data_IF_332560833830
#
_entry.id   IF_332560833830
#
_cell.length_a   1.000
_cell.length_b   1.000
_cell.length_c   1.000
_cell.angle_alpha   90.00
_cell.angle_beta   90.00
_cell.angle_gamma   90.00
#
_symmetry.space_group_name_H-M   'P 1'
#
loop_
_entity.id
_entity.type
_entity.pdbx_description
1 polymer ?
#
# COMPACT_ATOMS: atom_id res chain seq x y z
N UNK A 1 -5.82 25.46 -4.09
CA UNK A 1 -5.11 24.26 -3.43
C UNK A 1 -4.54 23.12 -4.61
N UNK A 2 -3.66 22.75 -4.96
CA UNK A 2 -3.34 21.86 -6.04
C UNK A 2 -4.12 20.35 -6.20
N UNK A 3 -4.38 20.49 -6.90
CA UNK A 3 -4.85 18.54 -6.49
C UNK A 3 -3.63 17.91 -6.56
N UNK A 4 -4.42 16.85 -5.12
CA UNK A 4 -3.35 15.28 -4.80
C UNK A 4 -4.41 14.53 -4.40
N UNK A 5 -3.97 13.12 -5.01
CA UNK A 5 -4.70 11.75 -4.72
C UNK A 5 -5.08 11.31 -3.32
N UNK A 6 -6.51 11.27 -2.85
CA UNK A 6 -6.93 11.33 -1.83
C UNK A 6 -5.89 9.76 -0.91
N UNK A 7 -6.10 9.98 0.46
CA UNK A 7 -5.08 8.92 0.58
C UNK A 7 -6.11 8.73 1.95
N UNK A 8 -5.92 6.81 2.49
CA UNK A 8 -6.45 6.64 3.16
C UNK A 8 -5.40 6.79 4.76
N UNK A 9 -6.30 6.53 6.02
CA UNK A 9 -5.64 6.65 7.01
C UNK A 9 -6.02 5.14 7.76
N UNK A 10 -5.15 4.74 8.69
CA UNK A 10 -5.48 3.80 9.36
C UNK A 10 -7.37 3.85 10.40
N UNK A 11 -8.12 2.72 9.94
CA UNK A 11 -9.02 2.90 10.96
C UNK A 11 -8.98 2.37 12.53
N UNK A 12 -9.83 3.59 13.01
CA UNK A 12 -9.84 3.46 14.55
C UNK A 12 -10.90 3.08 15.00
N UNK A 13 -11.38 1.51 15.17
CA UNK A 13 -12.46 0.74 15.53
C UNK A 13 -13.42 1.18 16.82
N UNK A 14 -12.48 1.88 17.64
CA UNK A 14 -13.14 2.46 18.87
C UNK A 14 -13.86 3.68 18.90
N UNK A 15 -13.41 4.38 17.55
CA UNK A 15 -14.14 5.82 16.98
C UNK A 15 -14.78 5.90 15.66
N UNK A 16 -15.01 4.32 15.12
CA UNK A 16 -15.82 4.48 13.68
C UNK A 16 -17.24 4.76 13.88
N UNK A 17 -17.72 6.00 12.81
CA UNK A 17 -19.06 6.30 12.53
C UNK A 17 -19.71 5.80 11.54
N UNK A 18 -20.81 5.44 11.59
CA UNK A 18 -21.82 4.53 10.60
C UNK A 18 -22.59 5.53 10.08
N UNK A 19 -23.34 5.49 8.79
CA UNK A 19 -23.02 4.77 7.67
C UNK A 19 -21.70 4.55 7.25
N UNK A 20 -21.13 3.59 6.68
CA UNK A 20 -19.89 3.79 5.53
C UNK A 20 -20.05 2.70 4.27
N UNK A 21 -19.04 3.19 3.06
CA UNK A 21 -19.26 2.10 2.46
C UNK A 21 -17.87 1.61 2.63
N UNK A 22 -17.73 0.01 2.62
CA UNK A 22 -17.23 -0.69 2.37
C UNK A 22 -16.36 -1.38 0.87
N UNK A 23 -15.10 -1.84 0.73
CA UNK A 23 -15.03 -2.37 -0.69
C UNK A 23 -13.60 -3.11 -0.28
N UNK A 24 -13.04 -4.11 -0.95
CA UNK A 24 -11.94 -4.40 -1.00
C UNK A 24 -10.73 -3.78 -0.90
N UNK A 25 -9.63 -4.24 -0.14
CA UNK A 25 -8.71 -2.81 -0.14
C UNK A 25 -7.59 -3.87 -1.58
N UNK A 26 -7.42 -3.43 -2.74
CA UNK A 26 -6.65 -3.87 -3.79
C UNK A 26 -5.01 -3.21 -3.51
N UNK A 27 -3.98 -4.34 -4.25
CA UNK A 27 -2.66 -4.44 -3.91
C UNK A 27 -2.27 -3.94 -5.13
N UNK A 28 -2.17 -2.68 -5.49
CA UNK A 28 -1.90 -2.44 -6.86
C UNK A 28 -1.10 -1.18 -7.03
N UNK A 29 -1.22 -0.56 -8.18
CA UNK A 29 -0.61 0.66 -8.30
C UNK A 29 -1.71 2.00 -8.45
N UNK A 30 -1.46 2.77 -7.82
CA UNK A 30 -2.64 3.93 -7.71
C UNK A 30 -3.00 4.61 -9.04
N UNK A 31 -4.00 4.94 -10.37
CA UNK A 31 -4.06 5.75 -10.73
C UNK A 31 -4.80 6.27 -11.11
N UNK A 32 -4.39 7.82 -11.60
CA UNK A 32 -5.72 8.59 -11.83
C UNK A 32 -5.69 9.17 -13.37
N UNK A 33 -6.55 9.30 -13.78
CA UNK A 33 -6.46 10.21 -15.57
C UNK A 33 -6.87 11.61 -15.53
N UNK A 34 -6.11 12.25 -15.74
CA UNK A 34 -5.78 14.01 -15.61
C UNK A 34 -5.57 14.37 -17.59
N UNK A 35 -6.49 15.30 -18.07
CA UNK A 35 -6.19 15.75 -19.45
C UNK A 35 -5.96 14.77 -20.27
N UNK A 36 -6.47 13.34 -20.33
CA UNK A 36 -6.44 11.80 -21.01
C UNK A 36 -4.72 11.60 -20.86
N UNK A 37 -3.92 11.83 -19.86
CA UNK A 37 -3.11 11.04 -19.16
C UNK A 37 -3.29 10.29 -18.06
N UNK A 38 -2.52 9.26 -17.87
CA UNK A 38 -2.68 8.14 -16.23
C UNK A 38 -1.31 9.02 -15.12
N UNK A 39 -1.67 9.35 -14.50
CA UNK A 39 -0.73 9.62 -13.50
C UNK A 39 -1.07 8.73 -12.53
N UNK A 40 0.74 8.01 -11.98
CA UNK A 40 0.44 7.83 -10.21
C UNK A 40 0.48 8.34 -9.27
N UNK A 41 0.24 7.87 -8.47
CA UNK A 41 0.14 8.17 -6.89
C UNK A 41 0.74 9.67 -6.62
N UNK A 42 2.00 9.80 -6.90
CA UNK A 42 3.09 11.50 -7.03
C UNK A 42 2.72 12.37 -8.25
N UNK A 43 1.49 11.76 -8.81
CA UNK A 43 1.28 12.76 -9.88
C UNK A 43 2.58 13.06 -11.11
N UNK A 44 3.22 12.07 -10.90
CA UNK A 44 3.94 11.92 -11.99
C UNK A 44 3.24 10.45 -13.35
N UNK A 45 3.18 10.69 -14.63
CA UNK A 45 2.79 10.34 -15.79
C UNK A 45 3.57 8.70 -15.43
N UNK A 46 2.17 7.84 -15.67
CA UNK A 46 2.84 6.40 -15.37
C UNK A 46 3.21 6.44 -16.95
N UNK A 47 4.71 5.63 -16.97
CA UNK A 47 5.11 5.91 -18.32
C UNK A 47 5.17 4.52 -19.12
N UNK A 48 4.48 3.78 -18.97
CA UNK A 48 4.06 2.63 -19.24
C UNK A 48 3.18 2.45 -20.50
N UNK A 49 4.15 2.18 -21.80
CA UNK A 49 2.91 2.35 -23.33
C UNK A 49 1.40 1.90 -23.09
N UNK A 50 1.55 0.71 -22.60
CA UNK A 50 0.26 -0.17 -23.06
C UNK A 50 -0.82 0.43 -22.11
N UNK A 51 -0.29 0.90 -20.47
CA UNK A 51 -1.33 1.64 -19.74
C UNK A 51 -1.89 3.33 -20.30
N UNK A 52 -1.12 3.76 -20.53
CA UNK A 52 -1.46 4.94 -21.27
C UNK A 52 -2.70 4.48 -22.99
N UNK A 53 -2.65 3.95 -23.57
CA UNK A 53 -2.78 3.62 -24.92
C UNK A 53 -3.97 2.84 -23.92
N UNK A 54 -4.95 2.09 -23.26
CA UNK A 54 -5.94 1.75 -22.87
C UNK A 54 -6.27 2.17 -22.07
N UNK A 55 -5.49 3.70 -21.33
CA UNK A 55 -6.50 4.74 -20.25
C UNK A 55 -6.35 6.00 -20.54
N UNK A 56 -5.03 6.57 -20.93
CA UNK A 56 -4.48 8.21 -20.88
C UNK A 56 -5.78 8.27 -22.30
N UNK A 57 -7.11 8.57 -21.86
CA UNK A 57 -8.15 9.00 -22.49
C UNK A 57 -8.84 10.00 -22.10
N UNK A 58 -9.53 11.26 -22.75
CA UNK A 58 -10.14 12.26 -22.16
C UNK A 58 -11.63 11.59 -22.43
N UNK A 59 -11.72 10.98 -22.36
CA UNK A 59 -13.49 10.47 -21.85
C UNK A 59 -12.85 9.98 -20.74
N UNK A 60 -11.56 9.05 -20.27
CA UNK A 60 -11.53 9.08 -18.74
C UNK A 60 -11.10 10.03 -17.90
N UNK A 61 -11.27 11.36 -17.87
CA UNK A 61 -10.72 12.01 -17.20
C UNK A 61 -11.54 11.87 -15.52
N UNK A 62 -10.96 11.96 -14.88
CA UNK A 62 -11.40 12.29 -13.50
C UNK A 62 -11.50 10.71 -12.60
N UNK A 63 -11.47 9.28 -13.86
CA UNK A 63 -11.40 8.21 -13.10
C UNK A 63 -9.99 7.97 -11.91
N UNK A 64 -10.37 7.77 -11.10
CA UNK A 64 -9.08 7.19 -10.00
C UNK A 64 -9.17 5.99 -9.50
N UNK A 65 -8.36 5.61 -9.38
CA UNK A 65 -8.13 3.50 -9.38
C UNK A 65 -7.11 2.73 -9.00
N UNK A 66 -6.77 1.67 -8.72
CA UNK A 66 -5.83 1.23 -8.77
C UNK A 66 -5.76 -0.12 -10.35
N UNK A 67 -4.35 0.59 -10.57
CA UNK A 67 -4.09 -0.74 -11.56
C UNK A 67 -3.51 -1.90 -11.23
N UNK A 68 -3.77 -3.20 -11.53
CA UNK A 68 -4.13 -4.78 -11.58
C UNK A 68 -3.31 -5.35 -12.86
N UNK A 69 -2.62 -6.12 -12.45
CA UNK A 69 -1.94 -7.11 -13.72
C UNK A 69 -2.33 -8.57 -13.04
N UNK A 70 -3.44 -8.90 -14.10
CA UNK A 70 -3.80 -10.26 -13.90
C UNK A 70 -5.19 -10.40 -12.35
N UNK A 71 -5.25 -11.17 -11.50
CA UNK A 71 -5.76 -11.69 -10.57
C UNK A 71 -5.56 -10.78 -9.34
N UNK A 72 -6.03 -9.86 -9.17
CA UNK A 72 -6.41 -9.15 -7.77
C UNK A 72 -6.36 -9.47 -6.48
N UNK A 73 -6.24 -10.83 -6.12
CA UNK A 73 -6.23 -11.51 -5.15
C UNK A 73 -5.01 -12.70 -5.37
N UNK A 74 -4.31 -12.46 -6.19
CA UNK A 74 -2.85 -12.83 -6.41
C UNK A 74 -2.14 -12.96 -5.42
N UNK A 75 -1.41 -14.08 -4.80
CA UNK A 75 -0.01 -13.92 -3.86
C UNK A 75 0.55 -12.74 -4.00
N UNK A 76 1.29 -13.03 -5.67
CA UNK A 76 2.36 -11.71 -5.55
C UNK A 76 1.75 -10.78 -6.75
N UNK A 77 0.33 -10.15 -6.37
CA UNK A 77 -0.19 -9.36 -7.15
C UNK A 77 0.18 -8.09 -7.41
N UNK A 78 1.08 -7.09 -6.24
CA UNK A 78 1.74 -5.91 -6.62
C UNK A 78 3.23 -5.98 -6.95
N UNK A 79 3.58 -6.97 -6.78
CA UNK A 79 4.92 -7.33 -7.15
C UNK A 79 4.85 -7.52 -8.94
N UNK A 80 3.69 -8.64 -9.52
CA UNK A 80 4.04 -8.27 -10.61
C UNK A 80 3.24 -7.24 -11.39
N UNK A 81 2.42 -6.51 -11.15
CA UNK A 81 1.57 -5.25 -11.18
C UNK A 81 2.69 -4.03 -11.25
N UNK A 82 3.62 -3.86 -10.05
CA UNK A 82 4.93 -2.68 -10.04
C UNK A 82 5.90 -3.14 -11.06
N UNK A 83 5.70 -4.18 -11.61
CA UNK A 83 7.07 -4.90 -12.43
C UNK A 83 6.27 -4.53 -13.68
N UNK A 84 5.46 -4.53 -14.39
CA UNK A 84 4.84 -4.41 -16.02
C UNK A 84 4.61 -2.64 -15.59
N UNK A 85 3.67 -2.05 -14.70
CA UNK A 85 3.18 -0.60 -14.50
C UNK A 85 4.34 0.08 -14.53
N UNK A 86 5.76 0.05 -14.14
CA UNK A 86 6.95 0.83 -13.60
C UNK A 86 7.86 1.02 -15.09
N UNK A 87 7.42 -0.30 -16.03
CA UNK A 87 8.33 -0.43 -17.04
C UNK A 87 8.30 0.34 -18.03
N UNK A 88 8.30 0.90 -19.37
CA UNK A 88 7.92 1.42 -20.37
C UNK A 88 7.71 1.02 -21.40
N UNK A 89 7.88 -0.42 -21.50
CA UNK A 89 7.66 -1.20 -22.99
C UNK A 89 7.13 -2.58 -22.11
N UNK A 90 7.26 -2.97 -20.89
CA UNK A 90 6.55 -3.97 -20.73
C UNK A 90 5.34 -3.87 -20.51
N UNK A 91 4.52 -5.28 -21.17
CA UNK A 91 2.84 -5.72 -21.28
C UNK A 91 2.13 -6.70 -20.29
N UNK A 92 0.90 -6.98 -20.21
CA UNK A 92 0.73 -7.66 -19.41
C UNK A 92 -0.88 -7.46 -19.63
N UNK A 93 -1.97 -8.67 -18.53
CA UNK A 93 -3.04 -8.40 -18.56
C UNK A 93 -3.41 -7.47 -17.69
N UNK A 94 -3.68 -6.02 -18.13
CA UNK A 94 -3.50 -4.62 -17.22
C UNK A 94 -5.07 -4.07 -16.91
N UNK A 95 -5.83 -4.20 -15.85
CA UNK A 95 -6.91 -4.35 -15.40
C UNK A 95 -6.91 -2.51 -14.74
N UNK A 96 -7.83 -1.19 -15.31
CA UNK A 96 -7.88 -0.34 -14.03
C UNK A 96 -9.36 -0.77 -13.20
N UNK A 97 -9.14 -0.59 -12.04
CA UNK A 97 -9.96 -1.14 -11.05
C UNK A 97 -10.47 0.64 -10.31
N UNK A 98 -11.54 1.18 -10.94
CA UNK A 98 -11.60 2.37 -10.40
C UNK A 98 -12.49 2.19 -9.26
N UNK A 99 -12.61 3.23 -8.22
CA UNK A 99 -13.04 3.36 -7.11
C UNK A 99 -13.58 4.97 -6.52
N UNK A 100 -13.20 5.95 -7.50
CA UNK A 100 -13.75 7.30 -7.55
C UNK A 100 -13.30 7.90 -8.75
N UNK A 101 -14.41 9.29 -8.84
CA UNK A 101 -14.23 10.01 -9.87
C UNK A 101 -13.72 11.27 -9.30
N UNK A 102 -12.71 12.14 -9.97
CA UNK A 102 -12.66 13.97 -9.20
C UNK A 102 -12.64 14.68 -10.30
N UNK A 103 -13.90 14.57 -11.15
CA UNK A 103 -14.24 15.52 -12.01
C UNK A 103 -14.89 16.54 -11.25
N UNK A 104 -16.00 16.17 -10.50
CA UNK A 104 -16.55 17.18 -9.39
C UNK A 104 -15.98 16.87 -7.96
N UNK A 105 -14.77 17.06 -7.18
CA UNK A 105 -14.42 17.18 -6.39
C UNK A 105 -15.47 17.51 -4.96
N UNK A 106 -16.07 18.18 -5.31
CA UNK A 106 -16.55 18.91 -4.21
C UNK A 106 -17.87 18.40 -3.59
N UNK A 107 -18.60 17.56 -4.70
CA UNK A 107 -19.99 16.55 -4.50
C UNK A 107 -19.21 15.42 -3.68
N UNK A 108 -20.47 14.92 -2.96
CA UNK A 108 -20.60 13.76 -1.91
C UNK A 108 -19.98 12.57 -2.64
N UNK A 109 -19.51 11.59 -2.16
CA UNK A 109 -18.87 10.41 -2.77
C UNK A 109 -20.24 10.04 -3.74
N UNK A 110 -20.81 9.70 -3.13
CA UNK A 110 -22.58 8.51 -4.02
C UNK A 110 -22.39 9.42 -5.37
N UNK A 111 -22.57 10.67 -5.27
CA UNK A 111 -22.69 11.45 -6.62
C UNK A 111 -21.66 11.55 -7.82
N UNK A 112 -20.04 10.85 -6.84
CA UNK A 112 -18.78 10.66 -7.74
C UNK A 112 -18.87 9.27 -8.38
N UNK A 113 -19.57 8.65 -7.66
CA UNK A 113 -19.68 7.26 -7.82
C UNK A 113 -20.35 6.66 -8.78
N UNK A 114 -22.03 7.52 -8.77
CA UNK A 114 -22.39 7.44 -10.36
C UNK A 114 -21.84 7.92 -11.25
N UNK A 115 -21.36 9.02 -11.33
CA UNK A 115 -20.24 9.65 -12.21
C UNK A 115 -19.60 9.12 -13.21
N UNK A 116 -18.62 8.47 -12.17
CA UNK A 116 -17.68 7.12 -12.12
C UNK A 116 -17.57 6.29 -13.18
N UNK A 117 -18.95 5.65 -12.68
CA UNK A 117 -19.66 4.41 -13.13
C UNK A 117 -19.95 4.55 -14.71
N UNK A 118 -20.77 5.76 -14.90
CA UNK A 118 -21.11 6.40 -16.09
C UNK A 118 -19.52 6.00 -17.12
N UNK A 119 -18.36 6.29 -16.98
CA UNK A 119 -17.35 6.55 -17.82
C UNK A 119 -16.56 4.86 -17.95
N UNK A 120 -16.65 4.24 -16.61
CA UNK A 120 -16.03 2.68 -16.46
C UNK A 120 -16.99 1.95 -18.08
N UNK A 121 -15.91 1.84 -18.73
CA UNK A 121 -15.77 1.05 -20.49
C UNK A 121 -15.19 0.24 -20.95
N UNK A 122 -15.34 -0.68 -21.51
CA UNK A 122 -14.51 -1.90 -22.11
C UNK A 122 -13.93 -3.00 -20.92
N UNK A 123 -13.73 -3.95 -21.55
CA UNK A 123 -13.04 -5.34 -20.93
C UNK A 123 -12.25 -5.25 -19.48
N UNK A 124 -11.25 -4.26 -20.01
CA UNK A 124 -9.91 -3.91 -18.37
C UNK A 124 -10.40 -3.11 -17.65
N UNK A 125 -11.43 -2.02 -17.88
CA UNK A 125 -12.27 -1.63 -16.51
C UNK A 125 -12.75 -2.30 -15.89
N UNK A 126 -12.81 -1.82 -14.13
CA UNK A 126 -13.74 -2.45 -13.33
C UNK A 126 -14.48 -1.54 -12.24
N UNK A 127 -15.17 -1.49 -11.89
CA UNK A 127 -16.38 -0.50 -10.81
C UNK A 127 -15.64 -1.46 -9.72
N UNK A 128 -15.11 -1.03 -8.73
CA UNK A 128 -14.55 -1.69 -7.60
C UNK A 128 -15.96 -1.15 -6.59
N UNK A 129 -17.21 -2.60 -5.97
CA UNK A 129 -18.06 -2.63 -5.72
C UNK A 129 -18.24 -1.55 -4.36
N UNK A 130 -19.02 -0.77 -3.53
CA UNK A 130 -18.84 -0.20 -2.66
C UNK A 130 -20.44 -0.93 -1.91
N UNK A 131 -19.83 -1.38 -0.97
CA UNK A 131 -21.16 -1.88 0.00
C UNK A 131 -21.33 -1.21 1.16
N UNK A 132 -22.83 -0.86 1.64
CA UNK A 132 -22.51 0.29 2.81
C UNK A 132 -23.36 -0.95 3.95
N UNK A 133 -22.81 -0.48 4.98
CA UNK A 133 -22.06 -1.27 6.37
C UNK A 133 -23.09 0.06 7.50
N UNK A 134 -23.59 -0.59 8.12
CA UNK A 134 -24.50 0.75 9.00
C UNK A 134 -23.71 0.13 10.78
N UNK A 135 -23.34 -0.99 10.82
CA UNK A 135 -22.78 -1.53 12.20
C UNK A 135 -20.89 -2.11 12.02
N UNK A 136 -20.56 -2.09 13.08
CA UNK A 136 -19.22 -2.64 13.29
C UNK A 136 -18.68 -3.94 12.78
N UNK A 137 -20.01 -4.77 13.22
CA UNK A 137 -20.37 -6.36 12.69
C UNK A 137 -20.22 -6.78 11.22
N UNK A 138 -21.23 -5.88 10.80
CA UNK A 138 -21.23 -5.88 8.99
C UNK A 138 -19.79 -5.89 8.67
N UNK A 139 -19.05 -4.47 8.68
CA UNK A 139 -18.03 -4.23 8.38
C UNK A 139 -16.88 -5.38 8.71
N UNK A 140 -16.63 -6.05 9.92
CA UNK A 140 -16.40 -7.30 10.30
C UNK A 140 -16.05 -8.40 8.73
N UNK A 141 -17.55 -8.85 9.16
CA UNK A 141 -17.85 -9.77 8.34
C UNK A 141 -17.57 -9.85 6.69
N UNK A 142 -17.38 -8.52 6.09
CA UNK A 142 -16.95 -8.22 5.12
C UNK A 142 -15.49 -8.23 4.75
N UNK A 143 -14.68 -7.92 5.88
CA UNK A 143 -13.53 -7.84 6.10
C UNK A 143 -12.86 -8.93 5.90
N UNK A 144 -13.91 -10.13 7.06
CA UNK A 144 -13.14 -11.60 6.49
C UNK A 144 -13.63 -11.91 5.59
N UNK A 145 -14.66 -11.67 4.75
CA UNK A 145 -14.97 -12.23 3.74
C UNK A 145 -13.73 -12.17 2.40
N UNK A 146 -13.39 -10.41 2.36
CA UNK A 146 -12.04 -10.00 1.69
C UNK A 146 -10.83 -10.71 1.90
N UNK A 147 -10.58 -10.85 3.17
CA UNK A 147 -9.09 -11.83 3.57
C UNK A 147 -9.10 -12.79 3.13
N UNK A 148 -10.77 -13.82 3.32
CA UNK A 148 -10.52 -15.23 2.81
C UNK A 148 -10.72 -15.45 1.28
N UNK A 149 -11.15 -14.58 0.55
CA UNK A 149 -10.89 -13.96 -1.20
C UNK A 149 -9.60 -14.05 -1.81
N UNK A 150 -8.48 -13.56 -0.07
CA UNK A 150 -7.35 -12.91 -0.68
C UNK A 150 -6.89 -11.38 -1.02
N UNK A 151 -7.51 -10.81 -0.55
CA UNK A 151 -7.34 -8.79 -0.60
C UNK A 151 -6.48 -8.84 0.66
N UNK A 152 -5.69 -7.84 0.44
CA UNK A 152 -5.46 -6.96 1.43
C UNK A 152 -5.95 -6.57 2.38
N UNK A 153 -6.92 -6.36 2.72
CA UNK A 153 -8.34 -5.92 3.94
C UNK A 153 -9.30 -5.38 3.18
N UNK A 154 -10.00 -3.98 3.79
CA UNK A 154 -10.79 -3.72 3.30
C UNK A 154 -10.71 -2.49 3.19
N UNK A 155 -11.06 -1.09 2.57
CA UNK A 155 -11.29 -0.03 2.64
C UNK A 155 -12.76 0.83 3.44
N UNK A 156 -12.58 1.62 3.94
CA UNK A 156 -14.55 2.34 4.34
C UNK A 156 -14.59 3.97 3.80
N UNK A 157 -15.54 4.36 3.41
CA UNK A 157 -15.27 5.37 2.92
C UNK A 157 -16.50 5.87 3.57
N UNK A 158 -16.56 7.02 3.67
CA UNK A 158 -18.12 8.37 4.41
C UNK A 158 -18.73 8.40 2.54
N UNK A 159 -19.59 8.16 2.66
CA UNK A 159 -20.52 8.03 1.47
C UNK A 159 -21.18 9.66 0.93
N UNK A 160 -21.14 10.00 2.03
CA UNK A 160 -21.47 12.02 2.20
C UNK A 160 -20.62 12.59 2.19
N UNK A 161 -18.90 12.34 2.16
CA UNK A 161 -17.71 13.15 2.29
C UNK A 161 -17.70 13.72 0.70
N UNK A 162 -16.72 14.86 0.53
CA UNK A 162 -16.23 15.15 -0.48
C UNK A 162 -15.17 14.88 -0.33
N UNK A 163 -14.08 15.06 -2.08
CA UNK A 163 -12.91 14.08 -2.32
C UNK A 163 -12.00 15.07 -1.82
N UNK A 164 -11.49 14.82 -0.78
CA UNK A 164 -10.53 15.54 -0.02
C UNK A 164 -8.80 15.38 -0.73
N UNK A 165 -7.98 16.22 -0.74
CA UNK A 165 -6.78 16.38 -1.65
C UNK A 165 -5.98 16.21 -0.48
N UNK A 166 -5.29 14.77 -0.88
CA UNK A 166 -4.44 14.47 0.21
C UNK A 166 -5.17 13.17 1.20
N UNK A 167 -4.04 13.44 2.48
CA UNK A 167 -4.44 12.29 3.53
C UNK A 167 -5.73 12.69 3.99
N UNK A 168 -6.50 11.57 4.29
CA UNK A 168 -7.58 12.04 5.27
C UNK A 168 -7.32 11.52 6.78
N UNK A 169 -8.09 11.93 7.81
CA UNK A 169 -7.53 11.42 8.89
C UNK A 169 -8.52 10.80 9.66
N UNK A 170 -8.10 9.64 10.86
CA UNK A 170 -9.04 8.81 11.73
C UNK A 170 -10.34 9.72 12.24
N UNK A 171 -9.55 11.03 12.59
CA UNK A 171 -11.11 12.08 13.25
C UNK A 171 -12.31 12.66 11.77
N UNK A 172 -11.74 12.56 10.72
CA UNK A 172 -12.62 13.27 9.68
C UNK A 172 -13.29 11.90 9.09
N UNK A 173 -12.77 10.54 8.92
CA UNK A 173 -13.26 9.32 8.42
C UNK A 173 -13.21 9.40 7.35
N UNK A 174 -13.19 9.91 6.14
CA UNK A 174 -13.27 10.40 4.58
C UNK A 174 -13.14 9.13 4.01
N UNK A 175 -11.51 8.60 4.32
CA UNK A 175 -11.25 7.41 3.70
C UNK A 175 -10.45 6.93 4.65
N UNK A 176 -10.70 5.44 5.30
CA UNK A 176 -10.09 4.75 5.75
C UNK A 176 -9.93 3.70 5.50
N UNK A 177 -8.42 2.96 6.26
CA UNK A 177 -7.71 1.39 5.55
C UNK A 177 -7.88 0.89 6.62
N UNK A 178 -8.74 -0.73 6.40
CA UNK A 178 -9.23 -1.75 7.59
C UNK A 178 -8.01 -2.87 6.96
N UNK A 179 -6.85 -2.81 7.69
CA UNK A 179 -5.63 -3.80 8.12
C UNK A 179 -5.12 -3.97 9.02
N UNK A 180 -5.49 -5.36 9.21
CA UNK A 180 -5.08 -6.09 10.51
C UNK A 180 -3.93 -6.78 10.41
N UNK A 181 -3.10 -6.17 11.28
CA UNK A 181 -1.71 -7.03 11.85
C UNK A 181 -2.12 -8.12 12.96
N UNK A 182 -1.16 -9.24 12.45
CA UNK A 182 -1.03 -10.33 13.11
C UNK A 182 0.17 -10.14 14.55
N UNK A 183 0.12 -9.89 15.29
CA UNK A 183 1.36 -9.92 16.39
C UNK A 183 2.21 -11.75 16.34
N UNK A 184 3.20 -11.82 16.23
CA UNK A 184 4.02 -12.97 16.60
C UNK A 184 5.32 -12.64 17.27
N UNK A 185 5.74 -13.76 17.67
CA UNK A 185 7.04 -14.12 18.04
C UNK A 185 8.34 -14.66 17.46
N UNK A 186 9.74 -14.09 17.09
CA UNK A 186 10.71 -14.66 16.91
C UNK A 186 11.96 -14.76 17.17
N UNK A 187 12.65 -15.58 17.28
CA UNK A 187 14.51 -15.34 18.07
C UNK A 187 15.05 -14.72 17.07
N UNK A 188 15.48 -13.46 17.31
CA UNK A 188 16.81 -12.97 16.97
C UNK A 188 18.00 -13.95 16.84
N UNK A 189 18.48 -14.00 15.20
CA UNK A 189 19.57 -14.88 14.93
C UNK A 189 20.44 -13.70 14.62
N UNK A 190 20.61 -12.79 14.43
CA UNK A 190 21.48 -11.82 13.71
C UNK A 190 21.23 -10.31 13.53
N UNK A 191 22.33 -9.39 13.66
CA UNK A 191 22.32 -8.20 13.25
C UNK A 191 22.48 -7.89 11.63
N UNK A 192 21.73 -6.55 11.26
CA UNK A 192 22.13 -6.26 10.10
C UNK A 192 22.83 -4.48 10.19
N UNK A 193 23.70 -4.20 10.02
CA UNK A 193 24.13 -2.50 10.12
C UNK A 193 23.37 -1.92 9.10
N UNK A 194 22.89 -0.60 9.68
CA UNK A 194 22.31 0.34 8.26
C UNK A 194 23.15 0.99 7.80
N UNK A 195 22.99 0.69 6.34
CA UNK A 195 24.00 1.34 5.23
C UNK A 195 23.72 3.07 4.81
N UNK A 196 24.17 3.74 4.98
CA UNK A 196 24.52 4.96 4.60
C UNK A 196 24.66 4.89 2.68
N UNK A 197 23.70 4.78 1.63
CA UNK A 197 23.82 4.90 0.26
C UNK A 197 24.24 5.92 0.01
N UNK A 198 26.09 6.21 -0.05
CA UNK A 198 26.65 7.24 -1.22
C UNK A 198 26.48 7.53 -2.58
N UNK A 199 25.98 6.31 -3.46
CA UNK A 199 26.37 6.18 -4.80
C UNK A 199 25.66 7.74 -5.13
N UNK A 200 25.73 8.16 -6.27
CA UNK A 200 25.28 9.59 -6.85
C UNK A 200 23.77 9.10 -7.15
N UNK A 201 23.43 10.24 -7.35
CA UNK A 201 21.15 10.21 -7.55
C UNK A 201 21.36 10.66 -8.95
N UNK A 202 20.53 9.74 -9.85
CA UNK A 202 20.35 9.36 -11.13
C UNK A 202 18.97 10.10 -11.17
N UNK A 203 18.33 10.34 -12.17
CA UNK A 203 17.02 10.16 -12.78
C UNK A 203 16.86 9.04 -13.58
N UNK A 204 16.06 8.28 -13.18
CA UNK A 204 16.22 6.98 -14.05
C UNK A 204 14.54 7.42 -14.87
N UNK A 205 14.68 5.95 -15.84
CA UNK A 205 13.79 6.33 -17.24
C UNK A 205 12.36 6.97 -16.31
N UNK A 206 12.15 6.49 -15.30
CA UNK A 206 10.60 7.29 -14.88
C UNK A 206 10.39 8.44 -14.17
N UNK A 207 11.75 9.61 -14.22
CA UNK A 207 12.12 10.67 -13.58
C UNK A 207 12.16 10.66 -12.15
N UNK A 208 12.27 9.55 -11.81
CA UNK A 208 12.05 9.21 -10.08
C UNK A 208 13.72 8.82 -10.20
N UNK A 209 14.47 9.99 -8.60
CA UNK A 209 15.57 9.72 -7.98
C UNK A 209 15.93 7.89 -7.92
N UNK A 210 16.99 7.46 -8.50
CA UNK A 210 17.25 5.97 -8.24
C UNK A 210 18.85 6.39 -7.71
N UNK A 211 19.18 5.55 -6.69
CA UNK A 211 20.88 5.41 -6.46
C UNK A 211 21.02 4.14 -6.81
N UNK A 212 22.38 4.02 -7.46
CA UNK A 212 22.68 2.69 -7.70
C UNK A 212 22.86 1.80 -6.28
N UNK A 213 22.65 0.40 -6.52
CA UNK A 213 22.60 -0.52 -5.16
C UNK A 213 23.95 -1.32 -5.09
N UNK A 214 25.68 -0.21 -6.20
CA UNK A 214 26.48 -0.56 -6.09
C UNK A 214 26.87 -1.21 -4.66
N UNK A 215 27.93 -1.78 -4.24
CA UNK A 215 28.49 -1.24 -2.80
C UNK A 215 29.46 -0.81 -2.19
N UNK A 216 30.22 -0.13 -3.75
CA UNK A 216 31.80 0.80 -3.81
C UNK A 216 31.26 1.98 -2.80
N UNK A 217 30.04 2.61 -2.71
CA UNK A 217 30.03 3.72 -2.11
C UNK A 217 28.94 3.61 -0.11
N UNK A 218 28.50 2.30 -0.62
CA UNK A 218 28.32 1.97 0.96
C UNK A 218 28.84 1.95 1.92
N UNK A 219 28.70 2.45 3.44
CA UNK A 219 29.39 2.14 4.19
C UNK A 219 28.46 2.02 5.67
N UNK A 220 28.68 1.69 6.72
CA UNK A 220 28.54 1.20 7.35
C UNK A 220 27.85 2.57 8.35
N UNK A 221 26.70 2.61 9.04
CA UNK A 221 26.75 4.06 10.00
C UNK A 221 26.73 3.46 11.68
N UNK A 222 26.93 2.02 11.81
CA UNK A 222 27.44 1.83 13.55
C UNK A 222 26.12 2.09 13.77
N UNK A 223 25.59 2.04 13.35
CA UNK A 223 23.37 1.59 14.02
C UNK A 223 22.82 0.34 13.64
N UNK A 224 21.99 -0.45 14.12
CA UNK A 224 21.11 -1.25 13.37
C UNK A 224 20.58 -0.55 12.35
N UNK A 225 20.44 -1.51 11.15
CA UNK A 225 19.56 -1.87 10.45
C UNK A 225 18.54 -3.15 10.66
N UNK A 226 18.29 -4.17 10.90
CA UNK A 226 17.23 -4.66 10.90
C UNK A 226 17.89 -5.50 11.63
N UNK A 227 16.95 -6.43 12.35
CA UNK A 227 17.35 -7.81 12.94
C UNK A 227 16.98 -8.87 12.19
N UNK A 228 18.07 -9.48 12.06
CA UNK A 228 17.59 -10.95 11.48
C UNK A 228 17.06 -11.74 12.54
N UNK A 229 16.11 -13.14 12.07
CA UNK A 229 14.94 -13.15 13.24
C UNK A 229 14.98 -14.66 12.12
N UNK A 230 14.51 -15.42 13.15
CA UNK A 230 13.54 -16.46 13.12
C UNK A 230 12.51 -17.03 13.51
N UNK A 231 11.47 -17.66 12.78
CA UNK A 231 10.42 -17.96 13.73
C UNK A 231 9.74 -19.02 13.93
N UNK A 232 8.97 -19.74 15.03
CA UNK A 232 8.95 -21.23 15.22
C UNK A 232 9.00 -22.14 14.35
N UNK A 233 8.47 -21.86 12.83
CA UNK A 233 8.49 -22.89 11.51
C UNK A 233 9.88 -22.77 11.23
N UNK A 234 11.47 -22.17 11.83
CA UNK A 234 12.16 -21.85 10.88
C UNK A 234 12.17 -21.28 10.28
N UNK A 235 11.47 -19.89 9.75
CA UNK A 235 11.68 -19.32 8.82
C UNK A 235 12.56 -18.33 8.87
N UNK A 236 13.95 -17.86 8.00
CA UNK A 236 14.43 -16.37 8.69
C UNK A 236 13.92 -15.43 7.63
N UNK A 237 14.04 -14.02 8.48
CA UNK A 237 13.59 -12.96 7.58
C UNK A 237 14.45 -11.33 8.65
N UNK A 238 14.08 -10.68 7.94
CA UNK A 238 14.81 -9.26 8.24
C UNK A 238 13.42 -8.63 9.03
N UNK A 239 13.26 -8.03 10.36
CA UNK A 239 13.13 -6.71 11.63
C UNK A 239 13.32 -5.22 10.86
N UNK A 240 13.24 -4.67 9.84
CA UNK A 240 13.90 -3.45 9.54
C UNK A 240 13.28 -2.22 9.94
N UNK A 241 12.19 -2.44 10.10
CA UNK A 241 10.89 -0.90 10.84
C UNK A 241 10.09 -1.54 12.17
N UNK A 242 9.74 -0.68 12.96
CA UNK A 242 9.55 -0.26 14.18
C UNK A 242 10.41 0.17 14.86
N UNK A 243 11.79 0.95 14.53
CA UNK A 243 12.49 1.43 15.51
C UNK A 243 12.95 2.90 15.69
N UNK A 244 12.65 3.42 16.43
CA UNK A 244 13.55 5.03 16.46
C UNK A 244 14.89 5.00 16.47
N UNK A 245 15.59 6.17 16.37
CA UNK A 245 16.89 6.47 16.63
C UNK A 245 17.65 5.83 17.57
N UNK A 246 17.18 6.12 18.61
CA UNK A 246 17.76 5.53 20.16
C UNK A 246 17.75 4.02 20.04
N UNK A 247 16.54 3.76 19.06
CA UNK A 247 16.63 1.85 19.62
C UNK A 247 17.54 1.25 18.94
N UNK A 248 17.97 2.26 17.58
CA UNK A 248 18.59 1.32 16.46
C UNK A 248 20.37 1.76 17.18
N UNK A 249 20.53 2.57 18.01
CA UNK A 249 21.74 3.09 18.47
C UNK A 249 21.66 1.64 19.50
N UNK A 250 21.11 1.70 20.51
CA UNK A 250 21.42 0.94 21.79
C UNK A 250 21.16 -0.04 21.45
N UNK A 251 20.27 -0.98 20.84
CA UNK A 251 20.08 -2.31 19.51
C UNK A 251 21.37 -3.24 19.36
N UNK A 252 21.98 -1.91 18.59
CA UNK A 252 23.49 -2.11 17.59
C UNK A 252 24.85 -2.36 19.03
N UNK A 253 24.51 -1.36 19.65
CA UNK A 253 25.58 -1.26 21.08
C UNK A 253 25.90 -2.90 21.92
N UNK A 254 24.00 -2.94 22.06
CA UNK A 254 24.13 -4.65 23.20
C UNK A 254 23.72 -5.44 22.38
N UNK A 255 23.83 -5.76 20.91
CA UNK A 255 23.66 -6.81 20.00
C UNK A 255 24.65 -8.22 20.81
N UNK A 256 25.40 -8.06 21.14
CA UNK A 256 25.63 -9.04 21.62
C UNK A 256 25.02 -9.99 23.15
N UNK A 257 24.91 -9.22 23.63
CA UNK A 257 23.37 -9.69 24.55
C UNK A 257 22.07 -10.12 24.41
N UNK A 258 21.82 -9.39 23.21
CA UNK A 258 20.32 -9.30 22.34
C UNK A 258 20.41 -10.47 21.52
N UNK A 259 21.24 -11.03 21.36
CA UNK A 259 21.16 -12.35 20.60
C UNK A 259 21.01 -13.56 20.89
N UNK A 260 19.77 -14.28 20.38
CA UNK A 260 18.74 -15.12 20.58
C UNK A 260 17.73 -15.13 22.00
N UNK A 261 17.47 -13.32 22.08
CA UNK A 261 16.35 -12.86 22.40
C UNK A 261 15.03 -13.12 21.86
N UNK A 262 14.26 -13.22 22.39
CA UNK A 262 12.84 -12.75 21.59
C UNK A 262 12.02 -12.10 21.62
N UNK A 263 11.46 -11.19 19.86
CA UNK A 263 11.14 -10.12 19.65
C UNK A 263 9.90 -10.41 19.58
N UNK A 264 8.90 -9.84 20.26
CA UNK A 264 7.76 -9.18 19.56
C UNK A 264 7.41 -8.91 18.53
N UNK A 265 7.41 -8.95 17.29
CA UNK A 265 6.81 -8.19 16.24
C UNK A 265 5.17 -8.34 15.12
N UNK A 266 4.82 -7.42 14.27
CA UNK A 266 3.57 -7.67 13.83
C UNK A 266 4.02 -7.48 12.32
N UNK A 267 3.00 -8.33 11.42
CA UNK A 267 2.86 -8.41 10.68
C UNK A 267 1.90 -8.57 9.76
N UNK A 268 1.74 -8.42 8.44
CA UNK A 268 0.24 -9.02 7.44
C UNK A 268 0.21 -10.17 7.51
N UNK A 269 -0.55 -10.82 7.23
CA UNK A 269 -0.81 -12.33 6.67
C UNK A 269 -0.81 -12.66 5.22
N UNK A 270 -1.87 -11.61 4.76
CA UNK A 270 -1.78 -11.98 3.54
C UNK A 270 -0.55 -11.59 2.69
N UNK A 271 -0.35 -12.14 1.56
CA UNK A 271 0.39 -12.57 0.79
C UNK A 271 2.44 -12.71 0.77
N UNK A 272 1.91 -13.62 2.12
CA UNK A 272 3.13 -14.19 2.41
C UNK A 272 3.69 -15.63 1.70
N UNK A 273 4.65 -15.73 1.30
CA UNK A 273 4.75 -16.90 0.48
C UNK A 273 5.46 -17.91 1.41
N UNK A 274 6.96 -17.39 2.36
CA UNK A 274 7.54 -18.22 3.37
C UNK A 274 7.67 -16.96 4.36
N UNK A 275 8.55 -16.26 4.16
CA UNK A 275 8.71 -15.02 5.38
C UNK A 275 7.32 -13.83 5.63
N UNK A 276 7.32 -13.68 7.13
CA UNK A 276 6.27 -12.11 7.05
C UNK A 276 6.61 -11.07 6.28
N UNK A 277 5.50 -10.59 5.76
CA UNK A 277 4.85 -8.82 4.91
C UNK A 277 5.45 -8.11 6.14
N UNK A 278 6.21 -7.41 5.63
CA UNK A 278 6.19 -6.04 6.41
C UNK A 278 6.27 -5.83 7.91
N UNK A 279 7.23 -6.81 8.58
CA UNK A 279 7.64 -7.17 9.68
C UNK A 279 7.76 -5.57 10.46
N UNK A 280 7.33 -5.69 11.44
CA UNK A 280 7.78 -4.38 12.41
C UNK A 280 8.18 -4.71 13.91
N UNK A 281 8.84 -4.32 14.32
CA UNK A 281 9.83 -4.43 15.92
C UNK A 281 8.07 -4.05 16.94
N UNK A 282 7.91 -4.57 17.68
CA UNK A 282 6.63 -3.85 18.93
C UNK A 282 7.26 -4.16 20.25
N UNK A 283 8.60 -4.73 20.32
CA UNK A 283 9.18 -4.86 21.89
C UNK A 283 10.22 -6.38 21.81
N UNK A 284 10.73 -6.48 23.09
CA UNK A 284 11.33 -7.60 23.68
C UNK A 284 10.38 -8.09 24.46
N UNK A 285 10.51 -9.86 24.18
CA UNK A 285 9.95 -10.59 25.40
C UNK A 285 10.69 -10.61 26.40
N UNK A 286 9.78 -10.99 27.53
CA UNK A 286 10.75 -10.61 28.67
C UNK A 286 11.47 -12.49 28.82
#
# INVERSE_FOLDING_TARGET
MSFKPMLASPADFDSLVFPKLISPKLDGVRAVVIDGVVYGRSLKPIRNQQVQELFGRREFNGLDGELIVGDPTGADVFRTTSSVVNSVDKTGDIFFHVFDDITEPDKPFMHRLDTGLGKVAGDQMLWVDQVQVDFLSDMESWEECYLAQGYEGAMLRDPNATYKFGRSTAKEQILLKVKRFTDSDAVVIGFQELMHNGNEAKINELGLTERSSHKENKHGMGILGALVCRDPHGIQFNIGTGFTQADREQIWQEREHLLHKTVKYKSFQVGVKEAPRHPVFLGWRN
#
